data_IF_163948478091
#
_entry.id   IF_163948478091
#
_cell.length_a   1.000
_cell.length_b   1.000
_cell.length_c   1.000
_cell.angle_alpha   90.00
_cell.angle_beta   90.00
_cell.angle_gamma   90.00
#
_symmetry.space_group_name_H-M   'P 1'
#
loop_
_entity.id
_entity.type
_entity.pdbx_description
1 polymer ?
#
# COMPACT_ATOMS: atom_id res chain seq x y z
N UNK A 1 -4.12 3.36 -4.42
CA UNK A 1 -2.74 3.83 -4.91
C UNK A 1 -3.37 5.42 -5.03
N UNK A 2 -3.49 5.65 -6.36
CA UNK A 2 -3.84 7.56 -6.30
C UNK A 2 -5.11 8.28 -5.39
N UNK A 3 -6.02 7.22 -5.24
CA UNK A 3 -7.18 7.96 -4.36
C UNK A 3 -6.88 8.01 -2.91
N UNK A 4 -5.76 6.94 -2.89
CA UNK A 4 -5.30 6.62 -1.00
C UNK A 4 -4.08 7.82 -0.71
N UNK A 5 -3.51 7.98 -1.91
CA UNK A 5 -2.34 9.37 -1.60
C UNK A 5 -3.17 10.47 -1.41
N UNK A 6 -4.09 10.57 -2.78
CA UNK A 6 -4.81 11.75 -1.99
C UNK A 6 -5.80 11.83 -0.51
N UNK A 7 -6.48 10.92 -0.94
CA UNK A 7 -6.97 11.26 1.01
C UNK A 7 -5.53 10.97 1.96
N UNK A 8 -4.71 10.33 1.54
CA UNK A 8 -3.67 10.93 3.08
C UNK A 8 -2.97 12.16 2.89
N UNK A 9 -2.99 12.87 1.75
CA UNK A 9 -2.30 13.57 1.84
C UNK A 9 -3.27 15.46 2.38
N UNK A 10 -4.78 14.92 2.30
CA UNK A 10 -6.11 15.70 2.65
C UNK A 10 -5.92 15.85 3.92
N UNK A 11 -5.52 14.29 5.27
CA UNK A 11 -6.06 14.74 6.23
C UNK A 11 -4.35 15.37 7.09
N UNK A 12 -3.31 15.09 5.98
CA UNK A 12 -1.71 15.66 6.31
C UNK A 12 -2.23 17.21 6.25
N UNK A 13 -2.87 17.74 5.18
CA UNK A 13 -3.02 19.27 5.14
C UNK A 13 -4.44 19.68 5.99
N UNK A 14 -4.88 19.02 6.70
CA UNK A 14 -6.81 19.32 7.14
C UNK A 14 -6.46 20.29 8.09
N UNK A 15 -7.35 21.29 8.03
CA UNK A 15 -7.43 22.48 8.74
C UNK A 15 -8.80 21.77 9.44
N UNK A 16 -9.44 21.46 9.39
CA UNK A 16 -10.91 20.87 10.19
C UNK A 16 -10.94 19.46 9.90
N UNK A 17 -12.44 19.25 10.66
CA UNK A 17 -12.82 17.46 10.99
C UNK A 17 -13.22 17.23 9.67
N UNK A 18 -13.89 17.89 8.73
CA UNK A 18 -14.56 17.88 7.36
C UNK A 18 -13.77 16.80 6.57
N UNK A 19 -12.31 17.99 6.13
CA UNK A 19 -11.40 17.24 5.26
C UNK A 19 -10.42 16.01 6.08
N UNK A 20 -10.49 15.92 7.36
CA UNK A 20 -10.19 14.50 8.15
C UNK A 20 -11.32 13.35 7.64
N UNK A 21 -12.66 13.80 7.39
CA UNK A 21 -13.74 12.61 7.44
C UNK A 21 -13.70 12.19 6.22
N UNK A 22 -13.44 13.39 5.04
CA UNK A 22 -13.17 13.28 3.48
C UNK A 22 -11.80 12.56 2.89
N UNK A 23 -10.52 12.89 3.66
CA UNK A 23 -9.46 11.99 3.32
C UNK A 23 -9.27 10.35 3.99
N UNK A 24 -10.44 10.55 5.44
CA UNK A 24 -10.53 8.77 5.71
C UNK A 24 -11.44 7.78 4.74
N UNK A 25 -12.20 8.55 4.06
CA UNK A 25 -13.03 7.96 3.65
C UNK A 25 -12.68 7.38 2.14
N UNK A 26 -11.69 8.22 1.47
CA UNK A 26 -10.82 8.02 0.40
C UNK A 26 -9.18 7.19 0.77
N UNK A 27 -8.70 7.67 1.52
CA UNK A 27 -7.82 6.44 2.28
C UNK A 27 -8.21 4.93 2.12
N UNK A 28 -9.82 5.13 2.96
CA UNK A 28 -9.94 3.44 2.94
C UNK A 28 -10.68 2.38 2.05
N UNK A 29 -10.99 3.38 1.01
CA UNK A 29 -11.22 3.28 -0.39
C UNK A 29 -10.08 2.71 -0.88
N UNK A 30 -9.18 3.47 -1.03
CA UNK A 30 -7.50 3.49 -1.58
C UNK A 30 -7.37 1.98 -1.12
N UNK A 31 -7.21 2.27 0.22
CA UNK A 31 -6.47 0.89 1.01
C UNK A 31 -7.34 -0.93 0.70
N UNK A 32 -8.57 -0.19 0.82
CA UNK A 32 -9.62 -1.60 0.71
C UNK A 32 -8.99 -2.59 -1.45
N UNK A 33 -8.94 -1.59 -1.82
CA UNK A 33 -8.45 -2.35 -3.40
C UNK A 33 -7.03 -2.87 -3.29
N UNK A 34 -6.02 -1.57 -2.97
CA UNK A 34 -4.89 -1.83 -2.96
C UNK A 34 -4.17 -3.57 -1.35
N UNK A 35 -4.73 -3.31 -0.86
CA UNK A 35 -4.22 -3.90 0.46
C UNK A 35 -4.34 -5.99 -0.08
N UNK A 36 -5.58 -6.41 -1.03
CA UNK A 36 -5.84 -7.76 -1.90
C UNK A 36 -5.10 -7.50 -2.71
N UNK A 37 -4.76 -6.43 -3.31
CA UNK A 37 -4.53 -6.58 -4.90
C UNK A 37 -2.82 -6.89 -4.86
N UNK A 38 -2.00 -6.09 -3.77
CA UNK A 38 -0.92 -6.72 -3.68
C UNK A 38 -0.43 -8.12 -3.11
N UNK A 39 -1.42 -8.51 -1.87
CA UNK A 39 -1.47 -9.77 -1.00
C UNK A 39 -1.46 -10.81 -2.63
N UNK A 40 -2.83 -10.62 -3.46
CA UNK A 40 -3.02 -11.62 -4.53
C UNK A 40 -1.81 -11.78 -5.72
N UNK A 41 -1.13 -10.54 -5.46
CA UNK A 41 0.29 -10.36 -6.66
C UNK A 41 1.74 -11.21 -6.29
N UNK A 42 1.49 -10.69 -4.79
CA UNK A 42 2.76 -11.47 -4.22
C UNK A 42 2.76 -13.27 -3.93
N UNK A 43 1.11 -13.67 -3.68
CA UNK A 43 0.97 -15.02 -3.81
C UNK A 43 1.36 -15.87 -5.01
N UNK A 44 0.67 -15.27 -6.10
CA UNK A 44 1.21 -15.54 -7.92
C UNK A 44 2.03 -15.62 -7.72
N UNK A 45 2.85 -14.91 -7.23
CA UNK A 45 4.63 -14.82 -8.08
C UNK A 45 5.56 -15.68 -7.20
N UNK A 46 4.93 -16.39 -6.46
CA UNK A 46 5.53 -17.51 -5.26
C UNK A 46 5.19 -19.05 -5.95
N UNK A 47 6.20 -19.43 -6.08
CA UNK A 47 6.16 -20.98 -6.30
C UNK A 47 5.07 -21.44 -5.74
N UNK A 48 4.05 -22.74 -6.58
CA UNK A 48 2.81 -23.60 -5.16
C UNK A 48 3.14 -23.90 -4.21
N UNK A 49 4.77 -24.59 -3.81
CA UNK A 49 4.38 -25.08 -2.69
C UNK A 49 5.10 -24.27 -1.55
N UNK A 50 5.13 -22.72 -1.74
CA UNK A 50 5.72 -21.44 -0.58
C UNK A 50 4.76 -20.52 -0.78
N UNK A 51 3.44 -21.01 -1.08
CA UNK A 51 2.56 -19.80 -1.49
C UNK A 51 2.01 -19.11 0.18
N UNK A 52 1.67 -20.11 1.47
CA UNK A 52 1.38 -19.81 2.17
C UNK A 52 2.58 -19.11 3.21
N UNK A 53 3.92 -19.34 2.71
CA UNK A 53 5.15 -18.57 3.17
C UNK A 53 4.90 -17.00 2.49
N UNK A 54 4.85 -16.81 1.46
CA UNK A 54 4.93 -15.38 1.23
C UNK A 54 3.72 -14.47 1.65
N UNK A 55 2.31 -15.42 1.51
CA UNK A 55 1.25 -14.20 2.21
C UNK A 55 1.49 -13.93 4.08
N UNK A 56 2.15 -14.98 4.35
CA UNK A 56 2.70 -14.75 5.85
C UNK A 56 3.69 -13.56 6.02
N UNK A 57 4.69 -13.92 4.94
CA UNK A 57 5.85 -12.46 4.67
C UNK A 57 5.19 -11.66 4.02
N UNK A 58 3.54 -11.63 3.89
CA UNK A 58 3.32 -10.19 3.70
C UNK A 58 2.48 -9.97 4.48
N UNK A 59 2.14 -10.36 5.27
CA UNK A 59 0.95 -9.55 6.98
C UNK A 59 2.26 -9.84 7.81
N UNK A 60 3.30 -10.49 8.06
CA UNK A 60 4.43 -9.53 9.02
C UNK A 60 5.12 -8.59 8.52
N UNK A 61 5.35 -8.50 7.46
CA UNK A 61 5.57 -6.94 6.70
C UNK A 61 4.35 -5.74 6.97
N UNK A 62 3.06 -5.91 7.53
CA UNK A 62 2.46 -5.61 7.47
C UNK A 62 2.28 -4.75 9.04
N UNK A 63 2.24 -5.88 9.80
CA UNK A 63 2.45 -5.66 11.33
C UNK A 63 3.84 -4.99 12.16
N UNK A 64 4.83 -5.38 11.09
CA UNK A 64 5.81 -4.50 10.80
C UNK A 64 5.41 -2.86 10.76
N UNK A 65 5.11 -2.65 9.25
CA UNK A 65 4.86 -1.32 9.03
C UNK A 65 3.66 -0.67 10.08
N UNK A 66 2.79 -1.24 10.74
CA UNK A 66 1.73 -0.64 11.98
C UNK A 66 2.49 -0.06 13.13
N UNK A 67 3.61 -1.39 13.57
CA UNK A 67 3.90 -0.72 14.25
C UNK A 67 5.39 0.61 14.51
N UNK A 68 5.97 0.58 13.64
CA UNK A 68 6.66 1.72 12.83
C UNK A 68 5.63 3.24 12.77
N UNK A 69 4.67 2.84 12.19
CA UNK A 69 3.74 3.80 12.12
C UNK A 69 2.94 4.25 13.34
N UNK A 70 2.88 3.61 14.44
CA UNK A 70 2.99 3.80 15.78
C UNK A 70 3.54 4.29 16.59
N UNK A 71 4.48 4.35 16.62
CA UNK A 71 5.94 4.73 16.98
C UNK A 71 6.22 6.24 16.46
N UNK A 72 6.22 6.26 15.12
CA UNK A 72 5.96 7.82 13.92
C UNK A 72 4.86 8.72 15.13
N UNK A 73 3.39 8.31 15.23
CA UNK A 73 2.34 8.69 15.37
C UNK A 73 2.75 9.60 17.12
N UNK A 74 3.48 8.38 18.02
CA UNK A 74 3.95 8.75 19.40
C UNK A 74 5.03 10.12 19.23
N UNK A 75 5.78 10.28 18.54
CA UNK A 75 6.75 10.83 17.82
C UNK A 75 6.79 11.75 17.44
N UNK A 76 5.67 11.94 16.34
CA UNK A 76 6.02 13.13 15.92
C UNK A 76 4.86 13.25 15.40
N UNK A 77 3.52 12.99 16.26
CA UNK A 77 1.90 13.07 15.82
C UNK A 77 1.70 12.58 14.61
N UNK A 78 -0.05 12.27 14.66
CA UNK A 78 -0.72 11.84 13.53
C UNK A 78 -0.51 12.38 12.24
N UNK A 79 0.06 13.67 12.42
CA UNK A 79 -0.27 14.32 10.86
C UNK A 79 1.21 13.38 9.90
N UNK A 80 2.09 13.11 10.51
CA UNK A 80 3.49 12.73 10.23
C UNK A 80 3.46 11.48 9.50
N UNK A 81 2.50 10.42 10.00
CA UNK A 81 1.65 9.29 9.65
C UNK A 81 1.37 9.53 7.93
N UNK A 82 0.16 10.53 7.92
CA UNK A 82 -0.32 10.47 7.16
C UNK A 82 0.47 10.91 6.05
N UNK A 83 1.83 12.15 5.88
CA UNK A 83 2.59 12.15 4.73
C UNK A 83 3.43 11.08 4.40
N UNK A 84 3.90 10.17 5.43
CA UNK A 84 4.99 8.94 5.53
C UNK A 84 4.08 7.92 4.52
N UNK A 85 3.11 7.89 5.16
CA UNK A 85 2.10 7.19 4.42
C UNK A 85 1.64 7.54 2.74
N UNK A 86 1.50 8.31 2.03
CA UNK A 86 1.46 9.31 0.89
C UNK A 86 2.67 8.95 0.45
N UNK A 87 3.76 9.21 1.04
CA UNK A 87 5.20 8.80 0.59
C UNK A 87 5.71 7.24 0.32
N UNK A 88 4.87 6.40 1.82
CA UNK A 88 4.79 4.74 1.11
C UNK A 88 4.14 4.56 -0.03
N UNK A 89 3.00 5.24 -0.51
CA UNK A 89 1.71 4.89 -1.23
C UNK A 89 2.15 5.20 -2.85
N UNK A 90 3.35 6.56 -2.80
CA UNK A 90 3.58 6.86 -4.22
C UNK A 90 4.45 5.61 -4.66
N UNK A 91 5.78 5.21 -3.53
CA UNK A 91 6.26 4.10 -3.96
C UNK A 91 5.89 3.29 -4.25
N UNK A 92 5.24 2.79 -3.60
CA UNK A 92 4.31 1.20 -3.76
C UNK A 92 3.37 1.54 -5.35
N UNK A 93 3.21 2.42 -5.84
CA UNK A 93 2.15 2.57 -6.97
C UNK A 93 3.80 2.90 -8.06
N UNK A 94 5.12 3.43 -7.95
CA UNK A 94 6.38 3.33 -8.71
C UNK A 94 6.44 1.81 -8.77
N UNK A 95 6.20 0.89 -7.82
CA UNK A 95 6.69 -0.78 -8.16
C UNK A 95 5.86 -1.31 -8.45
N UNK A 96 4.35 -0.85 -8.81
CA UNK A 96 3.55 -1.50 -9.28
C UNK A 96 3.40 -1.51 -10.98
N UNK A 97 3.65 0.08 -11.16
CA UNK A 97 4.14 0.61 -12.34
C UNK A 97 5.09 0.18 -13.02
N UNK A 98 6.22 -0.06 -12.48
CA UNK A 98 7.61 -1.04 -12.86
C UNK A 98 7.07 -2.27 -13.07
N UNK A 99 6.38 -3.14 -12.65
CA UNK A 99 5.63 -4.71 -12.45
C UNK A 99 4.76 -4.84 -13.61
N UNK A 100 4.19 -4.25 -14.10
CA UNK A 100 3.31 -4.04 -14.93
C UNK A 100 4.70 -3.92 -16.10
N UNK A 101 5.42 -2.93 -16.32
CA UNK A 101 6.11 -2.66 -17.21
C UNK A 101 6.95 -3.27 -17.81
N UNK A 102 7.28 -4.62 -16.99
CA UNK A 102 8.21 -5.48 -16.29
C UNK A 102 7.43 -6.77 -17.01
N UNK A 103 5.90 -6.95 -17.04
CA UNK A 103 5.07 -8.27 -17.73
C UNK A 103 6.01 -8.94 -18.93
N UNK A 104 7.15 -10.06 -18.72
CA UNK A 104 7.46 -10.78 -20.02
C UNK A 104 6.29 -10.82 -21.21
N UNK A 105 6.54 -10.72 -22.21
CA UNK A 105 5.77 -11.26 -23.41
C UNK A 105 5.56 -12.43 -23.64
N UNK A 106 4.23 -13.01 -23.58
CA UNK A 106 3.91 -14.59 -23.39
C UNK A 106 4.93 -15.05 -24.94
N UNK A 107 6.02 -15.63 -24.84
CA UNK A 107 7.05 -15.99 -25.87
C UNK A 107 7.60 -17.73 -25.40
N UNK A 108 7.40 -18.74 -25.95
CA UNK A 108 7.56 -19.32 -25.94
C UNK A 108 6.59 -20.81 -25.16
N UNK A 109 5.32 -20.67 -25.62
CA UNK A 109 4.61 -22.44 -25.29
C UNK A 109 4.16 -22.56 -26.61
N UNK A 110 4.32 -22.11 -27.56
CA UNK A 110 4.03 -22.79 -28.97
C UNK A 110 5.14 -22.76 -29.67
N UNK A 111 6.40 -23.65 -29.57
CA UNK A 111 7.27 -24.41 -30.49
C UNK A 111 7.60 -25.76 -30.05
#
# INVERSE_FOLDING_TARGET
MLIEACGQLLIWGADGATLVYLGAALTGFGYSLAFPAFGVEAVRRAPPHTRSLAMGAYVAFLDIALAITSALAAHRGVASVYLAGAIAVALAMLVALSLMARQPQPQAAME
#
